data_IF_608705606620
#
_entry.id   IF_608705606620
#
_cell.length_a   1.000
_cell.length_b   1.000
_cell.length_c   1.000
_cell.angle_alpha   90.00
_cell.angle_beta   90.00
_cell.angle_gamma   90.00
#
_symmetry.space_group_name_H-M   'P 1'
#
loop_
_entity.id
_entity.type
_entity.pdbx_description
1 polymer ?
#
# COMPACT_ATOMS: atom_id res chain seq x y z
N UNK A 1 -4.54 4.90 -5.20
CA UNK A 1 -5.15 5.11 -5.73
C UNK A 1 -6.15 4.47 -6.59
N UNK A 2 -5.69 3.72 -7.35
CA UNK A 2 -6.69 2.77 -7.64
C UNK A 2 -7.54 1.82 -6.66
N UNK A 3 -7.33 0.91 -5.86
CA UNK A 3 -8.09 0.46 -4.69
C UNK A 3 -9.15 1.39 -4.39
N UNK A 4 -8.90 2.69 -4.54
CA UNK A 4 -9.96 3.63 -3.50
C UNK A 4 -10.56 3.99 -4.85
N UNK A 5 -10.60 3.92 -6.34
CA UNK A 5 -10.92 4.20 -7.48
C UNK A 5 -12.06 3.17 -7.63
N UNK A 6 -11.80 2.16 -7.05
CA UNK A 6 -12.06 0.94 -8.05
C UNK A 6 -13.41 0.36 -6.44
N UNK A 7 -13.03 0.83 -4.87
CA UNK A 7 -13.96 0.85 -3.76
C UNK A 7 -15.15 1.75 -3.75
N UNK A 8 -14.66 2.83 -4.15
CA UNK A 8 -15.66 3.91 -4.32
C UNK A 8 -16.60 4.22 -5.97
N UNK A 9 -16.27 3.11 -6.87
CA UNK A 9 -17.00 2.78 -8.00
C UNK A 9 -17.75 1.82 -7.80
N UNK A 10 -17.39 0.66 -6.60
CA UNK A 10 -18.21 -0.56 -6.76
C UNK A 10 -19.62 -0.64 -6.83
N UNK A 11 -20.04 -0.02 -6.22
CA UNK A 11 -21.83 -0.05 -5.94
C UNK A 11 -21.73 0.64 -7.54
N UNK A 12 -21.50 1.10 -8.37
CA UNK A 12 -22.20 1.22 -9.37
C UNK A 12 -21.20 0.47 -10.74
N UNK A 13 -20.24 -0.08 -10.85
CA UNK A 13 -19.64 -0.91 -11.31
C UNK A 13 -19.82 -2.72 -11.10
N UNK A 14 -20.06 -2.53 -10.27
CA UNK A 14 -20.28 -3.93 -9.33
C UNK A 14 -19.20 -4.74 -9.80
N UNK A 15 -17.64 -4.76 -9.69
CA UNK A 15 -16.40 -5.48 -9.70
C UNK A 15 -16.49 -6.51 -8.61
N UNK A 16 -17.53 -6.92 -7.63
CA UNK A 16 -17.82 -7.28 -6.72
C UNK A 16 -18.52 -8.38 -7.28
N UNK A 17 -19.33 -8.65 -8.19
CA UNK A 17 -20.17 -9.64 -8.67
C UNK A 17 -19.49 -11.02 -9.13
N UNK A 18 -19.29 -12.09 -8.05
CA UNK A 18 -18.24 -13.07 -8.31
C UNK A 18 -18.92 -14.43 -9.32
N UNK A 19 -19.74 -14.04 -10.57
CA UNK A 19 -19.89 -14.72 -11.69
C UNK A 19 -18.24 -15.30 -12.56
N UNK A 20 -18.26 -16.12 -12.98
CA UNK A 20 -17.11 -16.77 -14.01
C UNK A 20 -16.59 -15.45 -15.50
N UNK A 21 -17.70 -15.87 -15.77
CA UNK A 21 -17.55 -14.22 -16.94
C UNK A 21 -17.42 -13.33 -17.01
N UNK A 22 -18.05 -12.70 -15.94
CA UNK A 22 -17.65 -11.28 -15.57
C UNK A 22 -16.37 -10.95 -14.91
N UNK A 23 -15.74 -12.26 -13.78
CA UNK A 23 -14.65 -12.23 -13.57
C UNK A 23 -13.39 -12.30 -14.34
N UNK A 24 -13.67 -13.35 -15.46
CA UNK A 24 -12.59 -13.42 -16.60
C UNK A 24 -12.69 -11.59 -17.46
N UNK A 25 -13.86 -11.20 -17.15
CA UNK A 25 -13.65 -9.64 -18.25
C UNK A 25 -13.08 -8.50 -17.52
N UNK A 26 -12.48 -8.96 -16.15
CA UNK A 26 -12.23 -7.80 -15.30
C UNK A 26 -10.66 -7.20 -15.75
N UNK A 27 -10.07 -6.79 -16.91
CA UNK A 27 -9.08 -6.49 -16.98
C UNK A 27 -9.14 -5.15 -17.20
N UNK A 28 -7.63 -4.41 -16.56
CA UNK A 28 -6.77 -3.54 -16.08
C UNK A 28 -7.92 -2.04 -17.10
N UNK A 29 -8.06 -2.51 -18.44
CA UNK A 29 -8.50 -1.83 -19.52
C UNK A 29 -9.77 -1.30 -19.36
N UNK A 30 -10.54 -2.92 -18.84
CA UNK A 30 -11.82 -2.91 -18.39
C UNK A 30 -12.54 -2.01 -17.19
N UNK A 31 -11.64 -2.27 -16.28
CA UNK A 31 -11.74 -1.54 -14.67
C UNK A 31 -11.63 0.05 -15.50
N UNK A 32 -10.53 0.51 -15.84
CA UNK A 32 -10.61 2.04 -15.81
C UNK A 32 -11.59 2.25 -16.74
N UNK A 33 -12.21 1.78 -17.78
CA UNK A 33 -12.49 2.17 -18.80
C UNK A 33 -14.18 2.66 -18.01
N UNK A 34 -14.87 1.56 -17.20
CA UNK A 34 -15.99 1.21 -17.03
C UNK A 34 -16.37 2.32 -15.84
N UNK A 35 -14.66 2.38 -14.75
CA UNK A 35 -14.87 3.63 -14.17
C UNK A 35 -15.06 5.62 -14.51
N UNK A 36 -14.22 5.41 -15.84
CA UNK A 36 -14.49 6.73 -16.82
C UNK A 36 -15.54 6.72 -17.10
N UNK A 37 -16.24 6.11 -17.23
CA UNK A 37 -17.85 5.88 -18.38
C UNK A 37 -19.12 6.06 -17.50
N UNK A 38 -18.66 5.71 -15.61
CA UNK A 38 -19.67 6.30 -15.21
C UNK A 38 -20.61 7.77 -15.00
N UNK A 39 -21.28 7.68 -14.59
CA UNK A 39 -22.01 9.18 -14.21
C UNK A 39 -21.51 9.81 -13.00
N UNK A 40 -21.43 11.35 -13.00
CA UNK A 40 -20.97 11.97 -12.11
C UNK A 40 -21.35 12.82 -11.04
N UNK A 41 -22.48 11.76 -10.66
CA UNK A 41 -23.61 12.75 -9.85
C UNK A 41 -23.52 12.91 -8.84
N UNK A 42 -22.78 12.33 -7.87
CA UNK A 42 -22.47 12.06 -6.62
C UNK A 42 -20.47 12.44 -6.09
N UNK A 43 -20.58 12.66 -5.37
CA UNK A 43 -19.14 12.81 -4.71
C UNK A 43 -18.05 11.80 -4.93
N UNK A 44 -18.60 10.93 -4.56
CA UNK A 44 -17.79 9.50 -4.39
C UNK A 44 -17.86 8.88 -6.50
N UNK A 45 -18.29 9.30 -6.68
CA UNK A 45 -18.61 8.89 -8.43
C UNK A 45 -17.27 9.38 -8.87
N UNK A 46 -17.06 11.32 -8.76
CA UNK A 46 -16.41 12.30 -9.17
C UNK A 46 -15.15 11.86 -8.52
N UNK A 47 -15.07 11.73 -7.39
CA UNK A 47 -13.64 10.82 -6.83
C UNK A 47 -13.08 9.68 -7.23
N UNK A 48 -13.89 8.91 -7.40
CA UNK A 48 -13.44 7.90 -8.23
C UNK A 48 -13.05 8.05 -9.76
N UNK A 49 -13.72 8.62 -10.63
CA UNK A 49 -13.20 8.98 -11.86
C UNK A 49 -11.59 10.28 -11.81
N UNK A 50 -11.62 11.14 -10.83
CA UNK A 50 -10.76 11.68 -10.44
C UNK A 50 -9.71 10.33 -10.13
N UNK A 51 -9.19 9.73 -9.18
CA UNK A 51 -8.51 9.02 -9.14
C UNK A 51 -7.93 7.74 -10.70
N UNK A 52 -9.02 7.44 -11.23
CA UNK A 52 -8.58 6.48 -12.40
C UNK A 52 -8.28 7.67 -13.54
N UNK A 53 -8.52 8.83 -13.55
CA UNK A 53 -7.64 9.92 -14.69
C UNK A 53 -6.61 10.62 -14.24
N UNK A 54 -6.67 10.38 -12.99
CA UNK A 54 -5.30 10.99 -12.59
C UNK A 54 -3.82 9.69 -12.42
N UNK A 55 -4.57 8.34 -12.32
CA UNK A 55 -3.51 6.95 -12.24
C UNK A 55 -3.28 7.22 -13.88
N UNK A 56 -4.19 7.13 -15.03
CA UNK A 56 -4.12 7.35 -16.39
C UNK A 56 -3.17 8.06 -17.00
N UNK A 57 -3.64 9.74 -16.42
CA UNK A 57 -2.25 10.77 -16.67
C UNK A 57 -0.60 11.05 -16.01
N UNK A 58 -0.76 9.90 -15.31
CA UNK A 58 0.26 9.67 -14.00
C UNK A 58 0.67 10.84 -12.84
N UNK A 59 -0.51 11.91 -12.53
CA UNK A 59 -0.77 12.49 -11.54
C UNK A 59 -1.12 12.04 -10.23
N UNK A 60 0.16 10.99 -9.84
CA UNK A 60 -0.13 10.41 -8.30
C UNK A 60 -0.35 11.01 -7.23
N UNK A 61 -0.44 10.33 -5.91
CA UNK A 61 -0.31 10.80 -5.16
C UNK A 61 1.39 11.10 -4.58
N UNK A 62 1.66 12.10 -3.21
CA UNK A 62 2.60 12.21 -3.60
C UNK A 62 3.36 11.58 -1.95
N UNK A 63 4.30 11.08 -1.87
CA UNK A 63 4.85 10.31 -0.48
C UNK A 63 5.58 11.85 0.11
N UNK A 64 5.23 12.10 1.21
CA UNK A 64 5.30 13.08 2.20
C UNK A 64 6.21 12.76 3.68
N UNK A 65 6.22 11.33 3.82
CA UNK A 65 6.79 10.79 4.70
C UNK A 65 7.24 9.70 4.35
N UNK A 66 8.68 9.11 5.25
CA UNK A 66 8.68 7.53 4.85
C UNK A 66 9.35 7.51 6.31
N UNK A 67 9.38 6.37 7.00
CA UNK A 67 9.98 5.87 8.21
C UNK A 67 10.31 4.22 7.54
N UNK A 68 11.25 4.42 8.48
CA UNK A 68 12.17 2.61 8.69
C UNK A 68 11.65 2.47 10.03
N UNK A 69 10.63 1.37 10.09
CA UNK A 69 10.25 0.85 11.37
C UNK A 69 10.67 -0.86 11.87
N UNK A 70 11.33 -1.06 12.82
CA UNK A 70 11.61 -2.58 12.95
C UNK A 70 10.47 -3.42 13.75
N UNK A 71 9.56 -2.80 14.06
CA UNK A 71 8.65 -3.42 14.90
C UNK A 71 7.10 -3.25 13.63
N UNK A 72 6.16 -4.71 13.56
CA UNK A 72 5.13 -4.39 12.81
C UNK A 72 3.87 -3.54 13.83
N UNK A 73 3.41 -2.89 13.26
CA UNK A 73 2.07 -1.85 13.84
C UNK A 73 2.25 -0.78 14.33
N UNK A 74 2.01 0.32 13.74
CA UNK A 74 1.15 1.57 14.05
C UNK A 74 0.12 1.39 13.49
N UNK A 75 -1.27 1.49 14.39
CA UNK A 75 -2.83 1.51 13.79
C UNK A 75 -2.58 2.79 12.54
N UNK A 76 -3.00 2.55 11.36
CA UNK A 76 -2.49 3.15 10.26
C UNK A 76 -4.33 4.27 10.19
N UNK A 77 -5.30 3.70 10.56
CA UNK A 77 -6.13 4.71 10.88
C UNK A 77 -6.40 5.42 11.64
N UNK A 78 -5.36 5.18 13.17
CA UNK A 78 -5.13 6.60 14.22
C UNK A 78 -4.29 7.57 13.66
N UNK A 79 -3.15 6.90 13.29
CA UNK A 79 -2.49 7.90 12.50
C UNK A 79 -2.85 9.09 11.25
N UNK A 80 -3.61 8.14 10.39
CA UNK A 80 -4.46 9.10 9.33
C UNK A 80 -5.60 10.17 9.93
N UNK A 81 -5.96 10.12 11.27
CA UNK A 81 -6.78 10.34 11.62
C UNK A 81 -6.23 11.92 12.48
N UNK A 82 -5.32 11.39 13.38
CA UNK A 82 -4.07 12.70 13.89
C UNK A 82 -3.36 13.51 13.22
N UNK A 83 -3.22 12.53 12.09
CA UNK A 83 -2.39 13.62 10.97
C UNK A 83 -3.55 14.50 10.45
N UNK A 84 -4.69 13.81 9.74
CA UNK A 84 -5.97 14.29 9.14
C UNK A 84 -6.62 16.03 10.77
N UNK A 85 -6.29 16.07 11.84
CA UNK A 85 -6.89 16.53 12.55
C UNK A 85 -5.63 18.04 12.91
N UNK A 86 -4.12 17.26 12.64
CA UNK A 86 -3.04 18.60 12.41
C UNK A 86 -3.13 18.87 11.44
N UNK A 87 -2.99 18.44 10.25
CA UNK A 87 -2.75 19.78 9.04
C UNK A 87 -4.14 20.40 8.62
N UNK A 88 -5.24 19.96 9.48
CA UNK A 88 -6.34 20.77 8.90
C UNK A 88 -7.23 20.08 7.22
N UNK A 89 -6.62 19.19 7.53
CA UNK A 89 -7.34 18.34 5.73
C UNK A 89 -8.12 17.30 6.03
N UNK A 90 -8.70 16.85 5.04
CA UNK A 90 -9.79 15.42 5.38
C UNK A 90 -9.34 14.41 5.30
N UNK A 91 -9.35 12.98 6.27
CA UNK A 91 -8.57 12.02 6.59
C UNK A 91 -8.60 11.40 4.88
N UNK A 92 -9.42 11.41 4.37
CA UNK A 92 -10.07 10.29 2.74
C UNK A 92 -8.56 10.76 1.82
N UNK A 93 -8.51 12.18 2.18
CA UNK A 93 -7.69 12.54 0.75
C UNK A 93 -5.66 12.01 1.87
N UNK A 94 -5.69 11.31 3.04
CA UNK A 94 -4.19 11.40 3.49
C UNK A 94 -4.22 9.58 3.38
N UNK A 95 -3.18 9.02 2.61
CA UNK A 95 -3.33 7.50 2.70
C UNK A 95 -2.30 7.18 3.77
N UNK A 96 -2.31 6.39 4.59
CA UNK A 96 -1.00 5.61 5.52
C UNK A 96 -0.96 4.30 4.75
N UNK A 97 0.19 3.63 4.41
CA UNK A 97 0.47 2.54 4.12
C UNK A 97 1.83 1.75 5.13
N UNK A 98 1.61 1.07 5.46
CA UNK A 98 2.10 0.23 5.61
C UNK A 98 3.06 -0.87 5.07
N UNK A 99 4.43 -0.99 4.60
CA UNK A 99 5.18 -2.32 3.94
C UNK A 99 5.79 -3.12 4.64
N UNK A 100 5.67 -4.40 4.53
CA UNK A 100 6.92 -5.52 5.32
C UNK A 100 7.14 -5.81 3.91
N UNK A 101 8.62 -5.44 4.34
CA UNK A 101 9.40 -6.19 3.27
C UNK A 101 10.71 -7.15 3.13
N UNK A 102 10.54 -8.47 3.25
CA UNK A 102 11.84 -9.28 4.06
C UNK A 102 12.79 -9.45 2.74
N UNK A 103 13.98 -9.36 3.04
CA UNK A 103 14.51 -9.45 1.93
C UNK A 103 15.13 -10.92 1.44
N UNK A 104 14.35 -12.39 2.38
CA UNK A 104 14.98 -13.13 2.56
C UNK A 104 13.48 -13.77 2.18
N UNK A 105 13.22 -14.95 1.29
CA UNK A 105 12.13 -15.61 0.96
C UNK A 105 11.30 -15.98 1.96
N UNK A 106 10.10 -16.19 2.59
CA UNK A 106 9.60 -16.31 3.21
C UNK A 106 9.34 -18.50 2.58
N UNK A 107 8.91 -19.22 3.83
CA UNK A 107 8.17 -20.33 3.49
C UNK A 107 7.52 -20.28 3.35
N UNK A 108 6.39 -21.20 1.97
CA UNK A 108 5.20 -21.90 1.63
C UNK A 108 3.98 -22.18 2.87
N UNK A 109 4.86 -21.70 4.12
CA UNK A 109 3.47 -21.17 5.21
C UNK A 109 3.98 -19.22 5.64
N UNK A 110 4.24 -19.20 4.89
CA UNK A 110 4.51 -17.59 5.03
C UNK A 110 5.43 -17.51 6.90
N UNK A 111 6.16 -18.37 7.28
CA UNK A 111 7.63 -18.19 7.92
C UNK A 111 8.59 -17.35 7.57
N UNK A 112 9.11 -16.94 8.16
CA UNK A 112 10.58 -16.75 8.49
C UNK A 112 11.34 -18.32 8.16
N UNK A 113 11.91 -18.08 6.79
CA UNK A 113 13.16 -19.13 6.61
C UNK A 113 14.56 -19.02 7.54
N UNK A 114 14.73 -19.91 8.62
CA UNK A 114 16.12 -19.92 9.57
C UNK A 114 17.07 -20.38 9.22
N UNK A 115 16.86 -21.10 7.67
CA UNK A 115 18.49 -22.15 7.57
C UNK A 115 18.29 -22.11 6.36
N UNK A 116 19.40 -22.46 5.97
CA UNK A 116 19.75 -23.71 4.27
C UNK A 116 20.64 -24.19 4.54
N UNK A 117 20.17 -25.26 3.76
CA UNK A 117 21.05 -27.08 3.17
C UNK A 117 22.24 -26.28 2.70
N UNK A 118 23.27 -26.60 3.23
CA UNK A 118 24.29 -26.25 2.19
C UNK A 118 25.03 -27.55 1.70
N UNK A 119 24.77 -27.92 0.73
CA UNK A 119 24.95 -28.98 -0.34
C UNK A 119 26.79 -29.33 -0.69
N UNK A 120 27.46 -30.27 0.25
CA UNK A 120 29.01 -30.62 0.30
C UNK A 120 29.08 -32.06 0.25
N UNK A 121 29.76 -32.93 0.22
CA UNK A 121 29.79 -34.43 0.36
C UNK A 121 29.23 -34.65 1.53
N UNK A 122 28.59 -34.08 2.55
CA UNK A 122 27.51 -34.60 3.56
C UNK A 122 26.70 -33.31 3.53
N UNK A 123 25.28 -33.31 3.72
CA UNK A 123 24.18 -31.98 3.39
C UNK A 123 24.60 -31.56 4.84
N UNK A 124 25.09 -30.17 5.05
CA UNK A 124 24.88 -29.33 6.71
C UNK A 124 23.87 -28.32 6.65
N UNK A 125 22.94 -28.63 7.34
CA UNK A 125 21.87 -27.24 8.00
C UNK A 125 22.72 -26.24 8.29
N UNK A 126 22.71 -25.28 7.99
CA UNK A 126 23.45 -23.63 7.72
C UNK A 126 22.21 -22.62 8.75
N UNK A 127 21.91 -22.28 9.78
CA UNK A 127 21.45 -21.24 10.35
C UNK A 127 21.72 -20.02 9.89
N UNK A 128 20.72 -19.11 9.26
CA UNK A 128 21.01 -17.71 8.89
C UNK A 128 21.88 -16.91 10.35
N UNK A 129 21.68 -16.86 11.04
CA UNK A 129 22.49 -16.43 12.37
C UNK A 129 23.94 -16.49 12.40
N UNK A 130 24.62 -17.75 11.28
CA UNK A 130 25.58 -18.07 10.80
C UNK A 130 26.27 -17.69 10.01
N UNK A 131 25.42 -16.97 9.16
CA UNK A 131 25.69 -16.41 7.68
C UNK A 131 25.96 -14.84 8.18
N UNK A 132 26.79 -14.37 8.22
CA UNK A 132 26.93 -12.88 8.59
C UNK A 132 26.28 -11.67 7.76
N UNK A 133 26.10 -12.16 6.34
CA UNK A 133 25.54 -11.24 5.46
C UNK A 133 24.18 -11.49 5.62
N UNK A 134 23.63 -12.92 5.75
CA UNK A 134 22.27 -13.12 5.65
C UNK A 134 21.59 -12.41 7.28
N UNK A 135 22.46 -12.82 8.37
CA UNK A 135 22.09 -12.57 9.89
C UNK A 135 21.55 -10.68 9.10
N UNK A 136 22.53 -10.10 8.66
CA UNK A 136 21.91 -8.55 9.06
C UNK A 136 20.57 -8.07 7.73
N UNK A 137 20.27 -9.30 7.27
CA UNK A 137 18.76 -9.05 6.25
C UNK A 137 17.81 -9.75 6.48
N UNK A 138 18.23 -10.71 7.53
CA UNK A 138 16.96 -11.70 7.97
C UNK A 138 16.17 -10.99 8.74
N UNK A 139 16.03 -9.92 9.52
CA UNK A 139 15.28 -9.00 9.59
C UNK A 139 14.48 -8.33 8.72
N UNK A 140 12.99 -8.87 8.69
CA UNK A 140 12.14 -7.73 8.05
C UNK A 140 11.92 -6.44 8.45
N UNK A 141 12.05 -5.70 7.49
CA UNK A 141 11.98 -4.56 7.98
C UNK A 141 10.34 -3.99 7.30
N UNK A 142 9.91 -2.85 7.92
CA UNK A 142 8.38 -2.37 7.77
C UNK A 142 9.12 -1.33 7.67
N UNK A 143 8.20 -0.11 6.52
CA UNK A 143 8.38 1.04 6.26
C UNK A 143 6.44 1.38 6.44
N UNK A 144 6.89 2.13 6.83
CA UNK A 144 5.38 3.31 6.94
C UNK A 144 5.69 4.51 5.96
N UNK A 145 4.94 4.78 5.23
CA UNK A 145 4.00 5.54 4.03
C UNK A 145 3.23 6.45 4.40
N UNK A 146 3.46 7.84 4.24
CA UNK A 146 2.62 8.53 4.34
C UNK A 146 2.25 9.46 2.59
N UNK A 147 1.00 9.58 1.95
CA UNK A 147 0.72 9.94 0.59
C UNK A 147 -0.62 10.83 0.94
N UNK A 148 -0.95 12.15 0.08
CA UNK A 148 -1.41 12.81 0.08
C UNK A 148 -1.83 13.53 -1.61
N UNK A 149 -2.75 14.11 -1.62
CA UNK A 149 -2.75 15.12 -3.17
C UNK A 149 -1.61 16.00 -3.32
N UNK A 150 -0.93 16.43 -4.72
CA UNK A 150 -0.29 17.44 -4.55
C UNK A 150 -0.63 18.60 -3.84
N UNK A 151 -1.91 19.34 -3.57
CA UNK A 151 -1.89 20.33 -3.28
C UNK A 151 -1.81 20.32 -1.71
N UNK A 152 -1.92 19.11 -0.98
CA UNK A 152 -1.91 19.06 0.41
C UNK A 152 -0.77 18.57 0.90
N UNK A 153 0.13 18.77 0.54
CA UNK A 153 1.50 18.05 0.36
C UNK A 153 2.17 18.84 1.51
N UNK A 154 2.35 19.88 1.13
CA UNK A 154 3.45 20.87 2.56
C UNK A 154 2.93 20.70 3.91
N UNK A 155 1.21 20.63 3.78
CA UNK A 155 0.86 20.58 5.23
C UNK A 155 0.94 19.20 5.64
N UNK A 156 0.63 18.24 4.80
CA UNK A 156 0.38 16.62 5.63
C UNK A 156 1.98 16.51 5.75
N UNK A 157 2.32 16.92 4.85
CA UNK A 157 4.33 16.63 5.48
C UNK A 157 4.56 17.27 6.63
N UNK A 158 4.84 18.58 7.08
CA UNK A 158 4.92 19.53 8.50
C UNK A 158 4.06 18.62 9.20
N UNK A 159 2.97 18.32 9.31
CA UNK A 159 2.26 17.56 10.49
C UNK A 159 2.54 15.82 10.61
N UNK A 160 3.04 15.79 9.47
CA UNK A 160 3.57 13.85 9.58
C UNK A 160 5.22 13.93 10.30
N UNK A 161 5.96 14.94 10.01
CA UNK A 161 7.73 15.20 10.68
C UNK A 161 7.03 15.72 12.40
N UNK A 162 5.96 16.53 12.36
CA UNK A 162 5.78 16.89 14.04
C UNK A 162 4.79 15.41 14.85
N UNK A 163 4.60 14.66 14.16
CA UNK A 163 3.97 13.32 14.58
C UNK A 163 4.92 12.49 15.35
N UNK A 164 5.21 12.15 14.25
CA UNK A 164 6.38 10.47 14.09
C UNK A 164 7.48 11.15 13.54
N UNK A 165 8.31 12.25 14.29
CA UNK A 165 9.75 12.52 14.29
C UNK A 165 9.90 12.95 12.98
#
# INVERSE_FOLDING_TARGET
>A
MMLESIGLADQYCKFTELDLDSYANLTDEFVISKILSMPDNTKQQRRAKKFALDYQNRRLLKCVYEKVMVQKSQNTHQIREKLAQKSKTNKEDIFVDTSGTSSIPLTPAKEKTKSIILMSEKPIEIPFSKIPVVSSMAESVNILRIYTSQNNRNKVEMAAKSLLG
#
